data_IF_133059989878
#
_entry.id   IF_133059989878
#
_cell.length_a   1.000
_cell.length_b   1.000
_cell.length_c   1.000
_cell.angle_alpha   90.00
_cell.angle_beta   90.00
_cell.angle_gamma   90.00
#
_symmetry.space_group_name_H-M   'P 1'
#
loop_
_entity.id
_entity.type
_entity.pdbx_description
1 polymer ?
#
# COMPACT_ATOMS: atom_id res chain seq x y z
N UNK A 1 -25.88 -5.79 -2.48
CA UNK A 1 -25.43 -4.52 -2.63
C UNK A 1 -26.05 -3.54 -3.18
N UNK A 2 -26.43 -2.71 -2.50
CA UNK A 2 -27.15 -1.02 -2.53
C UNK A 2 -26.80 -0.44 -3.74
N UNK A 3 -27.47 -0.15 -5.11
CA UNK A 3 -26.89 0.70 -6.18
C UNK A 3 -26.03 2.10 -5.42
N UNK A 4 -26.56 2.36 -4.21
CA UNK A 4 -25.35 3.32 -3.84
C UNK A 4 -24.33 3.10 -3.60
N UNK A 5 -24.05 1.75 -3.05
CA UNK A 5 -23.20 1.24 -2.43
C UNK A 5 -22.30 1.05 -4.14
N UNK A 6 -22.22 0.94 -5.00
CA UNK A 6 -21.86 0.91 -6.12
C UNK A 6 -21.43 2.01 -6.47
N UNK A 7 -22.65 3.39 -6.51
CA UNK A 7 -22.09 4.60 -7.08
C UNK A 7 -20.78 5.35 -5.91
N UNK A 8 -20.78 4.81 -4.98
CA UNK A 8 -19.73 5.30 -4.12
C UNK A 8 -18.73 4.48 -4.12
N UNK A 9 -18.37 2.90 -4.31
CA UNK A 9 -17.38 2.37 -4.58
C UNK A 9 -16.59 3.21 -6.19
N UNK A 10 -17.42 2.78 -7.28
CA UNK A 10 -16.77 3.50 -7.96
C UNK A 10 -16.45 4.57 -8.56
N UNK A 11 -17.29 5.83 -7.92
CA UNK A 11 -16.68 7.35 -7.92
C UNK A 11 -15.73 7.38 -6.68
N UNK A 12 -15.34 7.14 -5.76
CA UNK A 12 -13.79 6.97 -5.03
C UNK A 12 -13.12 6.80 -6.06
N UNK A 13 -12.87 4.86 -6.27
CA UNK A 13 -12.09 5.21 -7.29
C UNK A 13 -11.43 5.96 -8.70
N UNK A 14 -13.07 6.52 -9.09
CA UNK A 14 -12.37 7.27 -10.32
C UNK A 14 -12.17 8.42 -9.39
N UNK A 15 -12.30 9.06 -8.57
CA UNK A 15 -12.28 10.38 -7.75
C UNK A 15 -10.27 10.22 -7.51
N UNK A 16 -10.21 8.85 -6.97
CA UNK A 16 -8.54 8.49 -6.51
C UNK A 16 -7.78 8.50 -7.87
N UNK A 17 -7.93 8.13 -8.88
CA UNK A 17 -7.27 7.80 -9.94
C UNK A 17 -7.02 9.18 -10.66
N UNK A 18 -8.33 9.95 -10.64
CA UNK A 18 -8.09 11.25 -12.01
C UNK A 18 -7.43 12.16 -10.63
N UNK A 19 -7.17 12.15 -9.48
CA UNK A 19 -6.88 13.17 -8.53
C UNK A 19 -5.28 12.74 -8.92
N UNK A 20 -4.84 11.56 -8.73
CA UNK A 20 -3.32 11.18 -8.69
C UNK A 20 -3.01 11.46 -9.95
N UNK A 21 -3.68 11.33 -11.58
CA UNK A 21 -2.99 11.60 -12.93
C UNK A 21 -3.11 13.40 -12.92
N UNK A 22 -3.96 13.87 -12.45
CA UNK A 22 -4.02 15.20 -12.38
C UNK A 22 -2.72 15.70 -11.34
N UNK A 23 -2.13 15.41 -10.22
CA UNK A 23 -1.50 15.94 -9.81
C UNK A 23 0.38 15.36 -10.21
N UNK A 24 0.29 14.29 -10.60
CA UNK A 24 1.29 13.64 -11.86
C UNK A 24 1.48 14.27 -13.10
N UNK A 25 0.65 15.07 -13.26
CA UNK A 25 0.75 15.84 -14.76
C UNK A 25 2.17 16.29 -15.11
N UNK A 26 2.84 16.49 -16.23
CA UNK A 26 4.11 17.04 -16.71
C UNK A 26 5.45 16.51 -16.22
N UNK A 27 5.31 14.90 -16.04
CA UNK A 27 6.58 14.17 -15.33
C UNK A 27 7.71 14.22 -16.61
N UNK A 28 8.13 14.86 -17.47
CA UNK A 28 8.88 15.26 -18.24
C UNK A 28 10.74 14.60 -18.04
N UNK A 29 10.74 14.56 -17.01
CA UNK A 29 12.28 13.97 -16.54
C UNK A 29 12.39 13.31 -15.51
N UNK A 30 13.06 11.87 -15.67
CA UNK A 30 13.33 10.59 -15.16
C UNK A 30 13.65 11.62 -13.21
N UNK A 31 13.84 12.73 -12.88
CA UNK A 31 13.86 12.92 -11.66
C UNK A 31 12.01 13.39 -11.06
N UNK A 32 12.10 13.81 -12.06
CA UNK A 32 10.40 14.13 -11.37
C UNK A 32 9.60 13.14 -11.24
N UNK A 33 9.92 11.69 -12.38
CA UNK A 33 9.34 10.69 -12.68
C UNK A 33 9.41 9.64 -11.21
N UNK A 34 10.70 9.61 -10.41
CA UNK A 34 11.69 8.85 -9.83
C UNK A 34 11.49 9.25 -8.38
N UNK A 35 11.48 10.89 -8.24
CA UNK A 35 11.61 11.13 -7.00
C UNK A 35 10.39 12.48 -7.02
N UNK A 36 9.78 12.44 -7.64
CA UNK A 36 8.60 14.30 -7.31
C UNK A 36 9.60 15.38 -6.98
N UNK A 37 10.83 15.44 -7.80
CA UNK A 37 11.59 16.61 -7.51
C UNK A 37 12.03 16.96 -5.87
N UNK A 38 11.57 15.51 -5.02
CA UNK A 38 12.07 16.01 -3.75
C UNK A 38 10.95 17.45 -3.17
N UNK A 39 9.64 17.66 -3.93
CA UNK A 39 9.04 18.37 -3.21
C UNK A 39 7.82 18.15 -2.36
N UNK A 40 7.48 17.00 -2.30
CA UNK A 40 6.49 16.00 -1.73
C UNK A 40 6.11 16.41 -0.48
N UNK A 41 5.09 16.64 0.19
CA UNK A 41 5.47 17.05 1.61
C UNK A 41 5.52 16.03 2.29
N UNK A 42 5.75 15.95 3.72
CA UNK A 42 6.27 14.50 4.44
C UNK A 42 4.75 14.08 5.26
N UNK A 43 3.73 14.54 5.44
CA UNK A 43 2.54 13.84 5.72
C UNK A 43 1.85 13.03 4.55
N UNK A 44 2.58 13.17 3.29
CA UNK A 44 2.02 12.50 2.16
C UNK A 44 2.96 11.56 1.86
N UNK A 45 4.13 11.31 1.78
CA UNK A 45 5.16 10.38 1.97
C UNK A 45 4.94 9.69 3.44
N UNK A 46 4.75 10.22 4.16
CA UNK A 46 4.49 9.07 5.39
C UNK A 46 3.08 8.24 5.57
N UNK A 47 2.04 9.09 4.82
CA UNK A 47 0.93 8.73 4.38
C UNK A 47 1.07 7.27 3.42
N UNK A 48 1.77 7.59 2.67
CA UNK A 48 2.14 6.73 1.34
C UNK A 48 3.14 5.39 1.34
N UNK A 49 3.90 5.62 2.51
CA UNK A 49 4.67 4.67 2.76
C UNK A 49 3.89 3.94 3.39
N UNK A 50 3.15 4.34 4.53
CA UNK A 50 1.87 3.18 5.36
C UNK A 50 1.09 2.55 4.52
N UNK A 51 0.61 3.52 3.60
CA UNK A 51 -0.53 2.77 2.19
C UNK A 51 0.45 1.46 1.34
N UNK A 52 1.33 1.82 1.25
CA UNK A 52 2.21 0.83 0.50
C UNK A 52 2.20 -0.35 1.26
N UNK A 53 2.70 0.02 2.77
CA UNK A 53 2.54 -1.53 3.55
C UNK A 53 1.59 -2.16 4.15
N UNK A 54 0.67 -1.46 3.95
CA UNK A 54 -1.01 -1.74 4.66
C UNK A 54 -1.61 -2.32 3.04
N UNK A 55 -1.77 -3.50 2.54
CA UNK A 55 -2.18 -4.28 1.51
C UNK A 55 -3.93 -4.35 1.84
N UNK A 56 -4.33 -5.15 1.02
CA UNK A 56 -5.66 -5.42 1.35
C UNK A 56 -5.71 -7.31 1.74
N UNK A 57 -4.41 -7.95 1.53
CA UNK A 57 -4.54 -9.17 1.90
C UNK A 57 -4.06 -8.93 3.64
N UNK A 58 -2.88 -7.86 3.90
CA UNK A 58 -3.35 -7.76 5.56
C UNK A 58 -4.64 -7.21 6.43
N UNK A 59 -5.55 -6.17 5.44
CA UNK A 59 -6.82 -6.41 6.25
C UNK A 59 -7.45 -7.57 6.08
N UNK A 60 -7.52 -8.30 5.44
CA UNK A 60 -8.56 -9.69 5.47
C UNK A 60 -7.70 -10.30 6.09
N UNK A 61 -6.07 -10.71 6.33
CA UNK A 61 -6.30 -11.70 6.85
C UNK A 61 -6.06 -11.63 8.15
N UNK A 62 -5.03 -10.16 8.74
CA UNK A 62 -5.07 -10.02 9.91
C UNK A 62 -6.44 -9.74 10.61
N UNK A 63 -7.29 -9.66 10.08
CA UNK A 63 -9.08 -9.46 10.73
C UNK A 63 -9.13 -11.04 10.49
N UNK A 64 -9.11 -11.70 10.07
CA UNK A 64 -9.46 -13.38 9.91
C UNK A 64 -8.38 -14.31 11.12
N UNK A 65 -7.55 -13.92 10.92
CA UNK A 65 -6.49 -14.38 11.74
C UNK A 65 -6.95 -13.85 13.18
N UNK A 66 -7.06 -12.34 13.95
CA UNK A 66 -7.50 -11.97 15.03
C UNK A 66 -8.82 -12.63 15.25
N UNK A 67 -9.64 -13.55 14.27
CA UNK A 67 -11.05 -13.94 14.91
C UNK A 67 -10.85 -15.02 15.02
N UNK A 68 -9.49 -15.95 14.23
CA UNK A 68 -9.04 -17.30 14.50
C UNK A 68 -8.24 -18.07 15.82
N UNK A 69 -6.87 -16.93 15.97
CA UNK A 69 -6.20 -17.03 16.90
C UNK A 69 -5.95 -16.25 17.94
N UNK A 70 -6.59 -15.05 17.81
CA UNK A 70 -6.79 -14.19 18.39
C UNK A 70 -5.75 -12.91 18.07
N UNK A 71 -5.47 -11.80 19.01
CA UNK A 71 -4.84 -10.21 19.01
C UNK A 71 -2.96 -10.96 18.89
N UNK A 72 -3.00 -12.17 19.21
CA UNK A 72 -0.82 -12.63 19.37
C UNK A 72 -0.37 -11.69 18.06
N UNK A 73 -0.90 -11.61 16.63
CA UNK A 73 -0.37 -11.13 15.98
C UNK A 73 0.34 -9.57 16.31
N UNK A 74 -0.08 -8.75 17.17
CA UNK A 74 -0.24 -7.50 17.63
C UNK A 74 1.28 -7.17 17.61
N UNK A 75 1.95 -8.32 18.56
CA UNK A 75 3.24 -8.07 19.21
C UNK A 75 4.32 -7.90 18.14
N UNK A 76 4.03 -8.45 16.83
CA UNK A 76 4.75 -8.46 15.76
C UNK A 76 4.90 -7.07 15.00
N UNK A 77 4.25 -6.15 15.34
CA UNK A 77 3.62 -5.19 14.28
C UNK A 77 4.27 -4.01 15.93
N UNK A 78 4.48 -4.06 16.76
CA UNK A 78 5.00 -3.20 17.73
C UNK A 78 6.52 -3.15 17.35
N UNK A 79 7.20 -4.06 17.12
CA UNK A 79 9.20 -3.75 16.23
C UNK A 79 9.01 -3.12 15.24
N UNK A 80 7.67 -3.12 14.39
CA UNK A 80 7.87 -1.85 13.02
C UNK A 80 8.30 -0.65 13.42
N UNK A 81 7.58 0.12 14.25
CA UNK A 81 7.65 1.72 14.67
C UNK A 81 9.31 1.45 15.15
N UNK A 82 9.51 0.75 15.91
CA UNK A 82 11.31 0.77 16.47
C UNK A 82 11.81 0.89 15.41
N UNK A 83 11.76 -0.10 14.31
CA UNK A 83 12.86 -0.09 13.29
C UNK A 83 12.69 0.50 12.55
N UNK A 84 11.62 1.32 12.15
CA UNK A 84 11.57 2.70 11.39
C UNK A 84 12.18 4.16 12.09
N UNK A 85 11.89 3.68 13.77
CA UNK A 85 13.25 5.00 14.11
C UNK A 85 14.45 5.13 13.55
N UNK A 86 15.10 3.54 13.79
CA UNK A 86 16.32 3.35 13.81
C UNK A 86 16.74 3.60 12.72
N UNK A 87 15.96 2.99 11.40
CA UNK A 87 15.96 3.69 9.73
C UNK A 87 16.01 5.20 9.54
N UNK A 88 15.63 5.36 10.18
CA UNK A 88 15.60 7.01 10.08
C UNK A 88 16.84 7.67 11.04
N UNK A 89 17.13 7.47 11.58
CA UNK A 89 18.58 7.98 12.25
C UNK A 89 19.27 7.36 11.75
N UNK A 90 20.19 6.14 11.22
CA UNK A 90 20.79 5.28 10.37
C UNK A 90 21.09 5.44 9.46
N UNK A 91 20.41 5.14 8.72
CA UNK A 91 20.23 4.82 7.63
C UNK A 91 20.01 5.86 6.22
N UNK A 92 18.89 6.74 6.41
CA UNK A 92 17.97 7.80 5.51
C UNK A 92 19.32 8.80 5.24
N UNK A 93 20.09 9.13 6.73
CA UNK A 93 21.16 10.46 6.43
C UNK A 93 21.88 9.89 5.70
N UNK A 94 22.49 8.90 5.40
CA UNK A 94 23.70 8.34 4.62
C UNK A 94 22.92 8.12 3.19
N UNK A 95 21.91 7.33 2.82
CA UNK A 95 21.11 7.71 1.29
C UNK A 95 21.35 8.92 1.32
N UNK A 96 20.93 10.45 2.35
CA UNK A 96 20.70 11.50 1.45
C UNK A 96 21.84 12.42 1.20
N UNK A 97 22.45 11.85 1.53
CA UNK A 97 23.93 12.12 1.56
C UNK A 97 24.92 11.74 0.18
N UNK A 98 24.52 10.51 -0.04
CA UNK A 98 25.38 9.41 -1.22
C UNK A 98 24.82 9.75 -2.50
N UNK A 99 23.26 10.77 -2.58
CA UNK A 99 22.87 11.41 -3.73
C UNK A 99 22.11 10.07 -4.44
N UNK A 100 22.18 8.72 -4.04
CA UNK A 100 21.41 7.97 -5.04
C UNK A 100 20.05 7.91 -5.04
N UNK A 101 20.04 7.73 -6.12
CA UNK A 101 18.36 7.42 -6.47
C UNK A 101 17.62 5.54 -6.10
N UNK A 102 18.78 5.12 -5.57
CA UNK A 102 18.04 3.23 -5.33
C UNK A 102 19.05 3.38 -4.51
N UNK A 103 18.25 2.36 -3.32
CA UNK A 103 19.01 1.87 -2.25
C UNK A 103 20.36 0.66 -2.78
N UNK A 104 19.92 0.60 -4.08
CA UNK A 104 21.04 -0.48 -4.24
C UNK A 104 22.65 0.12 -4.97
N UNK A 105 21.90 1.57 -5.66
CA UNK A 105 23.21 2.27 -5.95
C UNK A 105 23.69 2.68 -4.84
N UNK A 106 23.56 2.53 -3.72
CA UNK A 106 24.40 2.81 -2.50
C UNK A 106 25.49 1.28 -2.69
N UNK A 107 24.85 0.63 -2.43
CA UNK A 107 26.04 -0.75 -2.67
C UNK A 107 27.23 -0.91 -3.56
N UNK A 108 26.55 -0.05 -4.74
CA UNK A 108 27.42 -0.20 -5.54
C UNK A 108 28.87 1.05 -5.19
N UNK A 109 28.10 1.66 -4.81
CA UNK A 109 29.39 3.03 -4.30
C UNK A 109 30.58 2.20 -3.20
N UNK A 110 29.66 1.26 -2.16
CA UNK A 110 30.39 1.07 -0.95
C UNK A 110 31.41 -0.45 -1.53
N UNK A 111 30.68 -1.58 -2.54
CA UNK A 111 31.23 -2.80 -3.17
C UNK A 111 31.49 -2.60 -4.32
N UNK A 112 30.91 -3.36 -5.13
CA UNK A 112 30.66 -3.10 -6.56
C UNK A 112 29.50 -3.27 -7.46
N UNK A 113 29.73 -2.91 -8.78
CA UNK A 113 28.50 -3.28 -9.83
C UNK A 113 27.87 -4.90 -10.14
N UNK A 114 28.69 -5.83 -9.66
CA UNK A 114 27.92 -7.25 -9.51
C UNK A 114 27.35 -7.05 -8.37
N UNK A 115 27.60 -6.92 -6.60
CA UNK A 115 26.58 -6.70 -5.78
C UNK A 115 25.45 -5.87 -6.20
N UNK A 116 25.76 -4.83 -6.65
CA UNK A 116 24.13 -4.08 -6.82
C UNK A 116 23.14 -4.87 -7.69
N UNK A 117 24.06 -5.66 -8.81
CA UNK A 117 22.94 -6.04 -9.99
C UNK A 117 22.29 -7.50 -8.64
N UNK A 118 22.86 -8.83 -8.17
CA UNK A 118 22.75 -9.68 -7.65
C UNK A 118 21.45 -8.94 -6.62
N UNK A 119 21.77 -7.79 -6.00
CA UNK A 119 20.82 -7.03 -5.21
C UNK A 119 19.44 -6.86 -5.57
N UNK A 120 19.46 -6.30 -6.77
CA UNK A 120 18.47 -5.77 -7.60
C UNK A 120 17.65 -6.88 -8.27
N UNK A 121 18.45 -7.54 -8.85
CA UNK A 121 17.77 -8.72 -9.07
C UNK A 121 16.94 -9.83 -8.20
N UNK A 122 17.52 -9.90 -7.13
CA UNK A 122 16.66 -10.84 -6.28
C UNK A 122 15.53 -9.76 -5.42
N UNK A 123 15.62 -8.40 -5.35
CA UNK A 123 14.66 -7.40 -4.95
C UNK A 123 13.57 -7.44 -5.85
N UNK A 124 13.71 -7.75 -7.14
CA UNK A 124 13.15 -7.36 -8.57
C UNK A 124 12.04 -8.48 -8.69
N UNK A 125 12.72 -9.40 -8.29
CA UNK A 125 11.93 -11.09 -7.78
C UNK A 125 11.13 -10.92 -7.06
N UNK A 126 11.40 -10.92 -5.58
CA UNK A 126 10.73 -11.21 -4.50
C UNK A 126 9.32 -9.77 -5.00
N UNK A 127 9.90 -8.57 -5.07
CA UNK A 127 8.76 -7.29 -5.41
C UNK A 127 7.76 -7.68 -5.90
N UNK A 128 8.05 -8.59 -7.46
CA UNK A 128 7.32 -8.87 -8.31
C UNK A 128 6.14 -9.95 -8.02
N UNK A 129 6.81 -11.38 -7.37
CA UNK A 129 6.28 -12.38 -6.52
C UNK A 129 5.39 -11.71 -5.88
N UNK A 130 5.56 -10.93 -4.87
CA UNK A 130 4.81 -10.12 -4.02
C UNK A 130 3.06 -9.34 -4.60
N UNK A 131 3.95 -8.28 -5.44
CA UNK A 131 2.73 -7.80 -6.21
C UNK A 131 1.96 -8.55 -6.72
N UNK A 132 2.31 -9.88 -7.11
CA UNK A 132 1.48 -11.00 -8.09
C UNK A 132 0.16 -11.61 -6.76
N UNK A 133 0.76 -11.88 -5.94
CA UNK A 133 -0.03 -11.94 -4.59
C UNK A 133 -1.25 -10.76 -4.16
N UNK A 134 -0.67 -9.63 -4.62
CA UNK A 134 -0.88 -8.43 -4.06
C UNK A 134 -2.48 -8.44 -4.91
N UNK A 135 -2.07 -8.34 -6.07
CA UNK A 135 -3.06 -8.03 -7.24
C UNK A 135 -4.39 -9.19 -7.12
N UNK A 136 -4.30 -10.72 -6.92
CA UNK A 136 -5.13 -11.78 -6.73
C UNK A 136 -5.73 -11.71 -6.09
N UNK A 137 -5.14 -11.21 -4.45
CA UNK A 137 -6.61 -10.88 -3.25
C UNK A 137 -8.06 -10.00 -3.57
N UNK A 138 -7.57 -8.79 -4.52
CA UNK A 138 -9.12 -8.20 -4.67
C UNK A 138 -10.04 -8.68 -5.75
N UNK A 139 -8.57 -9.57 -6.79
CA UNK A 139 -9.45 -10.08 -7.88
C UNK A 139 -10.42 -11.45 -7.22
N UNK A 140 -9.87 -12.47 -6.52
CA UNK A 140 -10.60 -13.52 -5.44
C UNK A 140 -12.24 -12.58 -5.14
N UNK A 141 -12.32 -11.26 -4.83
CA UNK A 141 -13.02 -10.75 -4.11
C UNK A 141 -14.38 -10.20 -5.44
N UNK A 142 -13.66 -10.02 -6.29
CA UNK A 142 -14.62 -9.44 -7.75
C UNK A 142 -15.09 -10.91 -8.80
N UNK A 143 -14.35 -11.65 -8.52
CA UNK A 143 -14.63 -13.53 -8.61
C UNK A 143 -16.14 -13.62 -7.94
N UNK A 144 -16.16 -13.65 -6.72
CA UNK A 144 -17.08 -13.75 -5.91
C UNK A 144 -18.39 -12.54 -6.23
N UNK A 145 -18.11 -11.62 -6.35
CA UNK A 145 -19.01 -10.70 -7.02
C UNK A 145 -20.00 -10.60 -8.18
N UNK A 146 -18.70 -10.83 -9.08
CA UNK A 146 -18.89 -10.49 -10.93
C UNK A 146 -19.51 -12.16 -11.07
N UNK A 147 -19.36 -13.68 -10.74
CA UNK A 147 -19.40 -14.35 -11.15
C UNK A 147 -18.52 -14.94 -11.65
N UNK A 148 -17.41 -14.35 -12.48
CA UNK A 148 -16.39 -14.04 -13.70
C UNK A 148 -15.44 -15.46 -13.11
N UNK A 149 -14.68 -15.92 -14.24
CA UNK A 149 -13.38 -16.92 -13.74
C UNK A 149 -12.25 -16.40 -13.44
N UNK A 150 -11.78 -16.71 -12.14
CA UNK A 150 -10.51 -15.89 -11.51
C UNK A 150 -9.15 -15.35 -11.95
N UNK A 151 -8.95 -16.32 -13.65
CA UNK A 151 -8.22 -16.05 -14.62
C UNK A 151 -9.13 -14.62 -14.96
N UNK A 152 -9.84 -14.48 -15.75
CA UNK A 152 -10.20 -13.01 -16.00
C UNK A 152 -9.96 -12.12 -15.29
N UNK A 153 -10.82 -12.10 -13.82
CA UNK A 153 -10.76 -11.05 -13.20
C UNK A 153 -9.13 -10.75 -12.90
N UNK A 154 -8.60 -11.46 -12.47
CA UNK A 154 -6.90 -11.25 -12.04
C UNK A 154 -6.76 -10.44 -13.49
N UNK A 155 -6.57 -11.05 -14.75
CA UNK A 155 -5.67 -10.48 -15.74
C UNK A 155 -6.56 -9.09 -16.31
N UNK A 156 -7.01 -8.80 -16.21
CA UNK A 156 -8.47 -7.46 -16.11
C UNK A 156 -7.93 -6.51 -15.16
N UNK A 157 -7.95 -6.82 -14.11
CA UNK A 157 -7.44 -6.31 -12.60
C UNK A 157 -5.85 -5.90 -12.70
N UNK A 158 -5.22 -6.45 -13.25
CA UNK A 158 -3.49 -6.52 -13.38
C UNK A 158 -3.76 -5.55 -14.13
N UNK A 159 -4.18 -5.92 -15.78
CA UNK A 159 -3.80 -4.71 -16.52
C UNK A 159 -4.39 -3.09 -16.04
N UNK A 160 -5.33 -3.00 -15.95
CA UNK A 160 -5.70 -1.56 -15.25
C UNK A 160 -4.80 -0.85 -14.82
N UNK A 161 -4.32 -1.80 -13.16
CA UNK A 161 -3.29 -1.44 -12.11
C UNK A 161 -1.72 -1.05 -12.90
N UNK A 162 -1.48 -1.63 -13.97
CA UNK A 162 -0.33 -1.22 -14.63
C UNK A 162 -0.62 -0.29 -15.34
N UNK A 163 -1.78 0.07 -15.91
CA UNK A 163 -2.25 1.13 -16.99
C UNK A 163 -1.91 1.95 -16.32
N UNK A 164 -2.14 3.13 -15.09
CA UNK A 164 -2.40 3.67 -14.08
C UNK A 164 -1.12 4.08 -13.32
N UNK A 165 -0.34 2.99 -13.04
CA UNK A 165 0.61 2.79 -12.40
C UNK A 165 1.92 3.22 -13.57
N UNK A 166 2.10 2.99 -14.89
CA UNK A 166 2.63 3.62 -15.35
C UNK A 166 2.26 4.78 -16.26
N UNK A 167 1.52 5.51 -15.99
CA UNK A 167 0.99 6.50 -16.70
C UNK A 167 1.46 7.77 -15.65
N UNK A 168 1.30 6.91 -14.40
CA UNK A 168 1.14 8.26 -13.37
C UNK A 168 2.78 8.85 -12.34
N UNK A 169 3.46 7.82 -12.66
CA UNK A 169 4.59 8.08 -11.91
C UNK A 169 4.65 7.91 -10.33
N UNK A 170 5.61 8.31 -9.64
CA UNK A 170 5.66 8.06 -8.29
C UNK A 170 4.93 9.27 -7.71
N UNK A 171 4.93 10.41 -8.13
CA UNK A 171 4.17 11.59 -7.54
C UNK A 171 2.79 11.13 -7.86
N UNK A 172 2.16 10.36 -8.67
CA UNK A 172 0.43 9.82 -8.86
C UNK A 172 0.04 9.26 -7.64
N UNK A 173 1.33 8.24 -7.92
CA UNK A 173 1.34 6.80 -7.16
C UNK A 173 1.15 7.33 -5.23
N UNK A 174 1.85 8.44 -4.84
CA UNK A 174 1.90 9.08 -3.48
C UNK A 174 0.57 9.95 -3.19
N UNK A 175 0.33 10.11 -4.13
CA UNK A 175 -1.35 11.20 -4.12
C UNK A 175 -2.25 10.03 -3.89
N UNK A 176 -2.20 8.85 -5.17
CA UNK A 176 -3.47 8.23 -5.00
C UNK A 176 -3.68 7.33 -3.41
N UNK A 177 -2.22 7.17 -3.05
CA UNK A 177 -1.84 6.11 -2.04
C UNK A 177 -2.34 7.01 -0.50
N UNK A 178 -1.76 8.40 -0.86
CA UNK A 178 -2.44 9.45 0.66
C UNK A 178 -4.19 9.42 0.89
N UNK A 179 -4.66 9.76 -0.46
CA UNK A 179 -6.04 9.48 -0.64
C UNK A 179 -6.64 8.15 0.01
N UNK A 180 -6.27 6.99 -0.65
CA UNK A 180 -6.57 5.75 -0.69
C UNK A 180 -6.62 5.63 1.14
N UNK A 181 -5.43 5.70 1.78
CA UNK A 181 -5.12 5.57 3.36
C UNK A 181 -5.95 6.22 3.99
N UNK A 182 -6.22 7.33 3.61
CA UNK A 182 -7.33 8.58 4.21
C UNK A 182 -8.58 7.45 4.08
N UNK A 183 -8.79 7.59 3.15
CA UNK A 183 -10.32 6.50 3.22
C UNK A 183 -10.83 5.30 3.62
N UNK A 184 -9.64 4.36 3.52
CA UNK A 184 -9.48 3.35 4.11
C UNK A 184 -9.40 3.13 6.14
N UNK A 185 -8.55 4.29 6.25
CA UNK A 185 -8.48 4.81 8.10
C UNK A 185 -10.09 5.20 8.40
N UNK A 186 -10.33 5.82 7.77
CA UNK A 186 -11.90 6.55 7.82
C UNK A 186 -12.96 5.06 8.01
N UNK A 187 -12.79 4.23 6.91
CA UNK A 187 -13.36 2.91 6.77
C UNK A 187 -12.89 2.08 7.45
N UNK A 188 -11.94 2.10 8.92
CA UNK A 188 -11.85 1.27 9.45
C UNK A 188 -12.49 1.55 10.63
N UNK A 189 -12.33 2.66 11.09
CA UNK A 189 -12.81 3.51 12.50
C UNK A 189 -14.10 3.53 12.23
N UNK A 190 -15.00 4.03 11.42
CA UNK A 190 -16.47 4.07 11.19
C UNK A 190 -16.82 2.25 11.48
N UNK A 191 -16.46 1.74 10.64
CA UNK A 191 -16.00 0.22 11.10
C UNK A 191 -16.11 -0.24 12.70
N UNK A 192 -15.52 -0.42 13.14
CA UNK A 192 -14.90 -0.32 14.68
C UNK A 192 -15.89 0.39 15.12
N UNK A 193 -15.98 1.65 15.22
CA UNK A 193 -17.00 2.12 15.85
C UNK A 193 -18.51 1.59 15.93
N UNK A 194 -19.10 1.39 15.06
CA UNK A 194 -20.17 0.31 14.68
C UNK A 194 -20.47 -0.95 15.24
N UNK A 195 -19.08 -1.89 15.12
CA UNK A 195 -18.89 -2.79 15.80
C UNK A 195 -19.56 -2.82 17.49
N UNK A 196 -19.02 -1.88 17.88
CA UNK A 196 -18.57 -1.73 19.64
C UNK A 196 -19.88 -1.25 19.25
N UNK A 197 -20.51 -0.27 19.01
CA UNK A 197 -22.05 0.54 18.81
C UNK A 197 -23.23 -0.93 19.32
N UNK A 198 -22.97 -2.06 18.48
CA UNK A 198 -23.95 -3.27 17.57
C UNK A 198 -23.66 -4.57 18.81
N UNK A 199 -22.50 -3.84 19.92
CA UNK A 199 -22.13 -4.90 20.87
C UNK A 199 -23.56 -5.80 21.75
N UNK A 200 -24.15 -6.61 22.21
CA UNK A 200 -25.17 -6.73 22.58
C UNK A 200 -25.27 -6.38 24.36
N UNK A 201 -25.89 -5.81 24.77
CA UNK A 201 -26.24 -5.25 26.27
C UNK A 201 -26.08 -6.28 27.00
N UNK A 202 -24.33 -6.39 27.19
CA UNK A 202 -23.97 -7.61 28.24
C UNK A 202 -22.47 -7.74 28.36
N UNK A 203 -22.11 -7.67 27.36
CA UNK A 203 -20.82 -8.47 26.75
C UNK A 203 -19.71 -7.19 26.73
N UNK A 204 -19.11 -7.02 28.39
CA UNK A 204 -18.12 -5.88 28.75
C UNK A 204 -17.00 -6.35 27.66
N UNK A 205 -15.85 -5.24 27.51
CA UNK A 205 -14.48 -5.53 27.28
C UNK A 205 -13.92 -7.00 28.10
N UNK A 206 -14.35 -7.36 29.02
CA UNK A 206 -13.42 -8.21 29.92
C UNK A 206 -14.22 -9.57 29.68
N UNK A 207 -15.22 -9.45 28.98
CA UNK A 207 -15.68 -11.09 28.69
C UNK A 207 -15.49 -11.30 27.45
N UNK A 208 -15.07 -10.48 26.38
CA UNK A 208 -14.98 -10.67 24.51
C UNK A 208 -13.03 -11.00 24.60
N UNK A 209 -12.13 -11.21 25.89
CA UNK A 209 -10.96 -11.36 26.37
C UNK A 209 -10.50 -12.77 26.26
#
# INVERSE_FOLDING_TARGET
MRPLDWAVLAGSLVAVVLYGLWRGRGSDTTQKYLLANRSMPWYAMALSIMATQASAITFISTTGQGYADGMRFVQLYLGLPVAMILICIFVVPRFHRAGVYTAYEYLEQRFDAKTRALASIVFLLLRGLSAGVALSAPAIVLTVIFGWPHQITSLVMSVLVVLYTVSGGIAAVTWTDFLQMLIMTVGLLAALITAIALLPAGVGFGEAL
#
